data_IF_558180313511
#
_entry.id   IF_558180313511
#
_cell.length_a   1.000
_cell.length_b   1.000
_cell.length_c   1.000
_cell.angle_alpha   90.00
_cell.angle_beta   90.00
_cell.angle_gamma   90.00
#
_symmetry.space_group_name_H-M   'P 1'
#
loop_
_entity.id
_entity.type
_entity.pdbx_description
1 polymer ?
#
# COMPACT_ATOMS: atom_id res chain seq x y z
N UNK A 1 -15.19 3.04 -33.59
CA UNK A 1 -14.05 2.55 -32.84
C UNK A 1 -13.52 2.84 -31.97
N UNK A 2 -14.03 2.32 -30.73
CA UNK A 2 -13.03 2.96 -29.40
C UNK A 2 -11.68 2.89 -29.27
N UNK A 3 -11.11 4.00 -29.32
CA UNK A 3 -10.02 3.89 -29.46
C UNK A 3 -9.19 3.11 -28.16
N UNK A 4 -8.65 1.98 -28.11
CA UNK A 4 -7.84 0.88 -27.26
C UNK A 4 -6.49 2.16 -26.55
N UNK A 5 -6.62 2.63 -25.41
CA UNK A 5 -6.25 3.90 -24.90
C UNK A 5 -4.34 2.83 -24.99
N UNK A 6 -3.73 3.77 -25.41
CA UNK A 6 -1.99 3.27 -25.48
C UNK A 6 -1.68 3.19 -24.44
N UNK A 7 -1.29 1.68 -23.89
CA UNK A 7 -1.03 1.34 -22.43
C UNK A 7 0.27 2.29 -22.07
N UNK A 8 -0.15 2.60 -20.78
CA UNK A 8 0.76 3.89 -19.86
C UNK A 8 2.28 3.39 -19.66
N UNK A 9 3.34 4.01 -19.53
CA UNK A 9 4.16 3.87 -19.73
C UNK A 9 4.91 3.99 -18.22
N UNK A 10 5.22 3.19 -17.18
CA UNK A 10 5.87 2.64 -16.34
C UNK A 10 7.00 2.50 -15.95
N UNK A 11 7.65 3.37 -15.15
CA UNK A 11 8.99 2.93 -14.51
C UNK A 11 8.97 2.33 -12.83
N UNK A 12 9.55 1.42 -12.65
CA UNK A 12 9.80 0.78 -11.05
C UNK A 12 10.91 1.12 -10.46
N UNK A 13 10.72 1.81 -9.22
CA UNK A 13 11.68 2.45 -8.60
C UNK A 13 12.43 0.96 -7.50
N UNK A 14 13.78 0.78 -7.16
CA UNK A 14 14.15 -0.26 -6.61
C UNK A 14 13.78 -1.72 -7.07
N UNK A 15 14.18 -1.28 -8.48
CA UNK A 15 13.59 -2.16 -9.66
C UNK A 15 14.61 -3.93 -9.61
N UNK A 16 15.31 -3.63 -8.46
CA UNK A 16 16.55 -5.20 -7.93
C UNK A 16 16.07 -5.55 -7.06
N UNK A 17 14.96 -5.05 -6.03
CA UNK A 17 14.66 -5.49 -4.59
C UNK A 17 13.56 -6.21 -5.03
N UNK A 18 13.08 -6.55 -3.61
CA UNK A 18 11.33 -8.22 -3.49
C UNK A 18 10.16 -7.29 -4.53
N UNK A 19 10.15 -6.06 -4.22
CA UNK A 19 8.25 -5.74 -4.69
C UNK A 19 8.91 -4.68 -6.28
N UNK A 20 10.07 -4.70 -6.39
CA UNK A 20 10.62 -3.94 -7.97
C UNK A 20 9.95 -5.48 -8.87
N UNK A 21 11.08 -6.83 -8.55
CA UNK A 21 10.12 -7.53 -9.17
C UNK A 21 9.45 -8.11 -9.30
N UNK A 22 8.49 -8.23 -8.31
CA UNK A 22 6.87 -8.27 -7.96
C UNK A 22 6.37 -7.52 -8.89
N UNK A 23 6.22 -6.11 -9.06
CA UNK A 23 5.79 -5.44 -10.14
C UNK A 23 6.12 -5.59 -11.74
N UNK A 24 7.73 -5.82 -11.84
CA UNK A 24 7.96 -5.95 -13.12
C UNK A 24 7.48 -7.06 -13.51
N UNK A 25 7.14 -8.31 -12.78
CA UNK A 25 6.13 -9.48 -13.30
C UNK A 25 5.05 -9.06 -13.67
N UNK A 26 4.41 -8.40 -12.64
CA UNK A 26 3.18 -7.87 -12.77
C UNK A 26 2.78 -7.38 -14.04
N UNK A 27 3.93 -6.18 -14.51
CA UNK A 27 3.66 -4.98 -15.82
C UNK A 27 4.07 -6.04 -17.14
N UNK A 28 4.38 -7.29 -17.03
CA UNK A 28 4.70 -7.89 -18.27
C UNK A 28 3.45 -8.62 -18.76
N UNK A 29 2.36 -8.71 -18.06
CA UNK A 29 1.12 -9.66 -18.23
C UNK A 29 0.01 -8.46 -17.80
N UNK A 30 0.21 -7.24 -17.76
CA UNK A 30 -0.90 -6.06 -17.72
C UNK A 30 -1.05 -5.19 -19.05
N UNK A 31 -2.56 -5.35 -19.55
CA UNK A 31 -2.47 -5.19 -20.54
C UNK A 31 -2.59 -3.46 -20.97
N UNK A 32 -2.87 -2.54 -19.82
CA UNK A 32 -2.77 -1.23 -19.69
C UNK A 32 -1.31 -0.61 -18.95
N UNK A 33 -0.97 -1.31 -18.29
CA UNK A 33 0.73 -1.10 -18.37
C UNK A 33 2.17 -1.45 -18.95
N UNK A 34 2.75 -0.57 -19.83
CA UNK A 34 4.20 -1.40 -19.92
C UNK A 34 5.40 -0.95 -19.26
N UNK A 35 6.39 -2.09 -18.72
CA UNK A 35 7.13 -1.10 -18.67
C UNK A 35 8.23 -0.27 -19.36
N UNK A 36 8.28 0.95 -19.24
CA UNK A 36 9.39 1.76 -19.68
C UNK A 36 10.29 2.38 -18.97
N UNK A 37 10.78 2.34 -17.67
CA UNK A 37 12.17 2.37 -17.26
C UNK A 37 11.98 1.38 -16.05
N UNK A 38 13.41 1.63 -15.16
CA UNK A 38 13.67 0.82 -14.14
C UNK A 38 14.79 1.73 -13.23
N UNK A 39 14.59 1.98 -11.88
CA UNK A 39 15.48 2.72 -11.30
C UNK A 39 16.10 1.15 -9.93
N UNK A 40 17.42 1.85 -9.67
CA UNK A 40 17.59 1.43 -8.40
C UNK A 40 19.11 2.33 -7.96
N UNK A 41 19.10 2.09 -6.71
CA UNK A 41 20.87 2.60 -6.00
C UNK A 41 21.86 2.61 -6.31
N UNK A 42 22.68 3.59 -6.62
CA UNK A 42 23.99 3.27 -7.54
C UNK A 42 24.56 1.84 -7.11
N UNK A 43 24.32 1.38 -5.69
CA UNK A 43 25.30 0.47 -4.85
C UNK A 43 24.88 -0.76 -5.54
N UNK A 44 23.06 -0.72 -6.39
CA UNK A 44 23.09 -2.20 -6.35
C UNK A 44 23.65 -2.80 -7.58
N UNK A 45 23.45 -4.38 -7.75
CA UNK A 45 24.20 -5.07 -8.85
C UNK A 45 23.75 -5.08 -9.83
N UNK A 46 22.16 -4.87 -9.79
CA UNK A 46 21.61 -4.48 -10.88
C UNK A 46 21.17 -3.21 -11.75
N UNK A 47 22.74 -2.05 -11.52
CA UNK A 47 22.52 -1.19 -12.54
C UNK A 47 23.20 -1.80 -13.75
N UNK A 48 22.82 -1.43 -15.09
CA UNK A 48 23.28 -1.80 -16.27
C UNK A 48 22.90 -2.88 -17.02
N UNK A 49 21.90 -4.13 -15.93
CA UNK A 49 21.14 -5.41 -16.73
C UNK A 49 19.50 -4.74 -16.55
N UNK A 50 19.59 -5.73 -17.61
CA UNK A 50 17.92 -5.69 -18.29
C UNK A 50 17.08 -5.94 -16.89
N UNK A 51 16.03 -5.10 -16.76
CA UNK A 51 14.69 -5.46 -16.11
C UNK A 51 14.54 -6.11 -15.38
N UNK A 52 13.97 -7.09 -16.91
CA UNK A 52 13.51 -8.16 -16.72
C UNK A 52 14.89 -9.77 -16.87
N UNK A 53 15.69 -9.04 -16.40
CA UNK A 53 16.75 -10.44 -16.88
C UNK A 53 16.65 -11.98 -16.07
N UNK A 54 16.02 -11.51 -14.77
CA UNK A 54 15.72 -12.01 -13.82
C UNK A 54 14.54 -13.12 -14.35
N UNK A 55 13.61 -13.00 -14.85
CA UNK A 55 12.65 -14.05 -15.74
C UNK A 55 12.76 -14.71 -17.10
N UNK A 56 14.43 -14.38 -17.39
CA UNK A 56 15.16 -14.91 -18.29
C UNK A 56 14.85 -14.44 -19.49
N UNK A 57 14.07 -13.22 -20.02
CA UNK A 57 13.64 -12.37 -21.01
C UNK A 57 14.35 -11.16 -20.91
N UNK A 58 14.71 -10.58 -22.05
CA UNK A 58 14.81 -9.12 -21.98
C UNK A 58 13.24 -8.23 -22.82
N UNK A 59 13.79 -6.91 -21.87
CA UNK A 59 12.67 -6.12 -22.24
C UNK A 59 13.74 -5.30 -22.93
N UNK A 60 14.54 -4.97 -22.98
CA UNK A 60 15.66 -3.96 -23.54
C UNK A 60 15.45 -2.69 -22.28
N UNK A 61 15.06 -2.59 -21.53
CA UNK A 61 14.88 -1.75 -19.75
C UNK A 61 15.77 -2.26 -19.51
N UNK A 62 17.02 -1.01 -19.34
CA UNK A 62 18.30 -0.99 -18.49
C UNK A 62 17.62 -0.70 -16.87
N UNK A 63 17.93 -1.09 -15.87
CA UNK A 63 17.93 -0.60 -14.84
C UNK A 63 19.30 0.72 -14.66
N UNK A 64 18.70 1.35 -14.59
CA UNK A 64 19.30 3.14 -14.35
C UNK A 64 19.79 3.64 -12.79
N UNK A 65 20.56 4.17 -12.23
CA UNK A 65 20.75 5.12 -11.16
C UNK A 65 20.52 6.30 -11.25
N UNK A 66 20.49 6.82 -12.32
CA UNK A 66 20.68 8.10 -13.17
C UNK A 66 18.52 8.00 -12.94
N UNK A 67 18.06 8.47 -12.28
CA UNK A 67 16.53 9.09 -11.67
C UNK A 67 16.00 9.67 -13.32
N UNK A 68 16.82 10.36 -13.95
CA UNK A 68 15.96 11.83 -15.37
C UNK A 68 16.14 10.34 -16.47
N UNK A 69 17.58 9.62 -16.31
CA UNK A 69 17.46 8.71 -17.61
C UNK A 69 16.36 7.55 -17.48
N UNK A 70 16.23 7.07 -15.93
CA UNK A 70 15.30 5.51 -15.92
C UNK A 70 13.91 6.53 -16.19
N UNK A 71 13.65 7.26 -16.19
CA UNK A 71 12.43 8.09 -15.76
C UNK A 71 12.17 8.39 -17.85
N UNK A 72 12.86 8.62 -18.35
CA UNK A 72 12.88 9.37 -19.45
C UNK A 72 11.56 9.16 -20.72
N UNK A 73 11.49 7.48 -20.77
CA UNK A 73 10.11 7.24 -21.58
C UNK A 73 8.79 7.13 -20.32
N UNK A 74 8.39 7.64 -19.24
CA UNK A 74 7.77 7.01 -18.40
C UNK A 74 6.93 7.94 -18.18
N UNK A 75 5.48 7.54 -17.93
CA UNK A 75 4.43 8.37 -17.76
C UNK A 75 4.01 8.65 -16.06
N UNK A 76 4.68 7.30 -15.62
CA UNK A 76 4.19 6.98 -14.28
C UNK A 76 5.67 6.64 -13.52
N UNK A 77 5.81 6.20 -12.17
CA UNK A 77 6.66 6.09 -11.26
C UNK A 77 6.11 5.75 -10.46
N UNK A 78 6.08 3.76 -10.16
CA UNK A 78 5.77 3.35 -9.24
C UNK A 78 6.87 3.03 -8.01
N UNK A 79 6.86 3.31 -6.79
CA UNK A 79 7.55 4.03 -6.20
C UNK A 79 7.52 2.66 -4.41
N UNK A 80 8.02 1.60 -4.23
CA UNK A 80 7.87 0.87 -2.82
C UNK A 80 9.33 0.73 -2.22
N UNK A 81 10.03 2.35 -2.57
CA UNK A 81 11.68 1.92 -1.81
C UNK A 81 11.74 2.56 -0.25
N UNK A 82 12.28 3.31 0.16
CA UNK A 82 12.68 4.56 1.61
C UNK A 82 12.18 5.76 1.66
N UNK A 83 11.81 6.36 2.16
CA UNK A 83 11.78 7.75 2.31
C UNK A 83 12.53 8.62 1.67
N UNK A 84 13.76 8.63 1.80
CA UNK A 84 14.75 9.03 1.60
C UNK A 84 14.90 9.29 -0.05
N UNK A 85 14.92 7.71 -0.61
CA UNK A 85 14.83 8.03 -2.07
C UNK A 85 13.32 7.84 -2.93
N UNK A 86 12.27 8.03 -2.14
CA UNK A 86 10.91 8.77 -2.50
C UNK A 86 10.86 9.81 -2.58
N UNK A 87 11.83 10.56 -1.78
CA UNK A 87 11.54 12.26 -1.51
C UNK A 87 12.67 12.66 -3.12
N UNK A 88 13.38 12.05 -3.35
CA UNK A 88 14.49 12.47 -4.50
C UNK A 88 13.77 11.92 -5.80
N UNK A 89 13.08 10.38 -5.71
CA UNK A 89 12.25 10.75 -6.94
C UNK A 89 11.15 11.40 -7.06
N UNK A 90 10.38 12.22 -6.06
CA UNK A 90 9.68 13.18 -6.16
C UNK A 90 9.99 14.32 -6.61
N UNK A 91 10.61 15.23 -6.21
CA UNK A 91 11.51 16.04 -6.76
C UNK A 91 11.64 16.18 -8.31
N UNK A 92 12.52 15.27 -8.90
CA UNK A 92 12.58 14.64 -10.29
C UNK A 92 11.19 14.34 -11.51
N UNK A 93 10.37 13.72 -10.49
CA UNK A 93 8.72 13.19 -11.57
C UNK A 93 8.43 14.56 -11.35
N UNK A 94 8.51 15.44 -10.38
CA UNK A 94 7.62 16.71 -10.52
C UNK A 94 8.20 17.74 -11.57
N UNK A 95 9.57 18.07 -11.79
CA UNK A 95 10.25 18.42 -12.45
C UNK A 95 10.17 17.89 -14.39
N UNK A 96 9.78 16.36 -14.09
CA UNK A 96 9.44 16.30 -15.48
C UNK A 96 7.99 15.55 -16.05
N UNK A 97 7.41 16.18 -14.95
CA UNK A 97 5.66 16.01 -15.13
C UNK A 97 5.57 14.44 -15.24
N UNK A 98 6.16 13.71 -14.54
CA UNK A 98 6.13 12.21 -14.25
C UNK A 98 5.28 12.03 -12.87
N UNK A 99 4.27 11.29 -13.21
CA UNK A 99 3.26 10.85 -11.86
C UNK A 99 3.34 10.26 -11.29
N UNK A 100 3.44 9.89 -9.98
CA UNK A 100 3.96 8.96 -8.93
C UNK A 100 3.09 7.92 -8.37
N UNK A 101 3.01 6.75 -8.15
CA UNK A 101 2.44 5.51 -6.79
C UNK A 101 3.44 5.49 -6.16
N UNK A 102 3.19 6.15 -4.55
CA UNK A 102 4.11 6.04 -3.42
C UNK A 102 3.47 4.89 -2.97
N UNK A 103 3.87 3.64 -2.67
CA UNK A 103 3.55 2.65 -1.73
C UNK A 103 4.81 2.78 -0.61
N UNK A 104 5.65 3.40 -0.52
CA UNK A 104 7.13 3.82 0.77
C UNK A 104 5.99 4.10 1.86
N UNK A 105 6.40 3.50 3.19
CA UNK A 105 6.15 4.02 3.96
C UNK A 105 6.82 4.66 4.94
N UNK A 106 6.49 4.89 6.18
CA UNK A 106 7.45 6.20 7.43
C UNK A 106 8.31 6.76 7.13
N UNK A 107 7.00 8.07 6.46
CA UNK A 107 7.56 8.96 6.50
C UNK A 107 7.40 10.03 7.41
N UNK A 108 8.16 10.95 7.62
CA UNK A 108 8.01 12.21 8.62
C UNK A 108 6.71 13.03 7.88
N UNK A 109 6.25 13.97 8.89
CA UNK A 109 5.42 14.83 8.57
C UNK A 109 5.91 16.00 7.94
N UNK A 110 7.03 16.52 7.80
CA UNK A 110 8.08 17.32 6.83
C UNK A 110 7.96 16.55 5.33
N UNK A 111 8.51 15.29 5.24
CA UNK A 111 8.30 14.41 4.07
C UNK A 111 6.92 14.49 3.67
N UNK A 112 5.69 14.14 3.95
CA UNK A 112 4.13 14.11 3.82
C UNK A 112 4.06 15.21 3.56
N UNK A 113 4.32 16.62 3.61
CA UNK A 113 4.19 17.90 3.45
C UNK A 113 5.07 18.26 2.36
N UNK A 114 6.11 17.69 2.02
CA UNK A 114 6.61 17.93 0.64
C UNK A 114 6.02 17.36 0.02
N UNK A 115 5.66 15.74 0.12
CA UNK A 115 4.91 15.33 -1.12
C UNK A 115 3.56 16.46 -1.36
N UNK A 116 2.54 16.69 -0.70
CA UNK A 116 1.49 17.34 -0.90
C UNK A 116 1.75 18.31 -1.26
N UNK A 117 3.24 19.09 -1.25
CA UNK A 117 3.30 20.20 -1.85
C UNK A 117 3.59 19.88 -3.63
N UNK A 118 4.63 18.89 -4.14
CA UNK A 118 4.72 18.20 -5.12
C UNK A 118 3.33 17.74 -6.08
N UNK A 119 2.36 17.25 -5.30
CA UNK A 119 1.25 16.99 -6.03
C UNK A 119 0.60 17.90 -6.36
N UNK A 120 1.03 19.30 -5.91
CA UNK A 120 -0.13 20.72 -6.38
C UNK A 120 0.33 20.83 -8.40
N UNK A 121 1.04 20.00 -8.52
CA UNK A 121 1.93 20.23 -9.83
C UNK A 121 2.55 18.91 -10.94
N UNK A 122 2.21 17.91 -9.89
CA UNK A 122 1.63 16.34 -10.69
C UNK A 122 1.17 15.65 -10.03
N UNK A 123 0.29 14.40 -10.50
CA UNK A 123 -0.57 13.55 -9.95
C UNK A 123 0.27 12.37 -9.18
N UNK A 124 -0.33 11.89 -7.40
CA UNK A 124 0.11 11.42 -7.23
C UNK A 124 -0.37 10.65 -6.18
N UNK A 125 -0.80 9.33 -6.17
CA UNK A 125 -1.46 8.27 -5.47
C UNK A 125 -0.27 7.57 -4.29
N UNK A 126 -0.75 7.55 -3.01
CA UNK A 126 0.02 7.55 -1.78
C UNK A 126 -0.55 6.66 -1.08
N UNK A 127 -0.12 5.65 -0.39
CA UNK A 127 -0.97 4.69 0.32
C UNK A 127 0.01 3.76 1.24
N UNK A 128 -0.42 3.45 2.29
CA UNK A 128 0.35 3.16 3.11
C UNK A 128 0.38 1.39 2.66
N UNK A 129 -0.72 0.73 2.24
CA UNK A 129 -1.36 -0.17 1.66
C UNK A 129 -1.46 -0.38 0.06
N UNK A 130 -1.83 -1.11 -0.84
CA UNK A 130 -1.98 -1.06 -2.17
C UNK A 130 -2.79 -1.93 -2.73
N UNK A 131 -3.01 -2.96 -1.44
CA UNK A 131 -3.74 -4.18 -1.83
C UNK A 131 -5.63 -3.44 -2.15
N UNK A 132 -5.87 -4.32 -3.00
CA UNK A 132 -7.38 -3.81 -3.16
C UNK A 132 -8.32 -4.44 -1.93
N UNK A 133 -7.93 -5.99 -2.12
CA UNK A 133 -8.87 -6.51 -0.44
C UNK A 133 -8.45 -5.60 1.12
N UNK A 134 -7.45 -5.35 0.95
CA UNK A 134 -7.09 -4.53 2.25
C UNK A 134 -7.84 -3.28 2.30
N UNK A 135 -8.35 -2.45 1.31
CA UNK A 135 -8.83 -1.02 1.09
C UNK A 135 -10.21 -1.32 1.91
N UNK A 136 -10.44 -2.65 0.63
CA UNK A 136 -12.02 -2.39 0.69
C UNK A 136 -12.89 -2.83 1.68
N UNK A 137 -12.02 -3.40 2.81
CA UNK A 137 -11.89 -4.62 4.08
C UNK A 137 -11.79 -3.24 4.94
N UNK A 138 -11.14 -2.49 5.01
CA UNK A 138 -10.77 -0.97 5.61
C UNK A 138 -12.33 -0.21 5.58
N UNK A 139 -12.91 0.21 4.35
CA UNK A 139 -14.11 0.47 4.49
C UNK A 139 -15.18 -0.08 4.84
N UNK A 140 -15.24 -1.46 4.20
CA UNK A 140 -16.01 -2.49 5.40
C UNK A 140 -16.38 -2.30 6.66
N UNK A 141 -15.38 -1.96 7.33
CA UNK A 141 -14.82 -2.05 8.71
C UNK A 141 -15.14 -0.57 9.15
N UNK A 142 -15.13 0.97 8.27
CA UNK A 142 -15.57 1.96 8.65
C UNK A 142 -16.70 2.10 8.92
N UNK A 143 -17.55 0.91 7.33
CA UNK A 143 -19.26 1.24 7.28
C UNK A 143 -19.32 0.58 8.85
N UNK A 144 -19.55 -0.68 9.59
CA UNK A 144 -19.75 -1.35 10.20
C UNK A 144 -19.38 -0.85 11.62
N UNK A 145 -18.69 0.00 12.10
CA UNK A 145 -17.93 0.71 13.17
C UNK A 145 -19.10 1.78 13.44
N UNK A 146 -19.17 2.61 12.26
CA UNK A 146 -20.29 3.70 12.22
C UNK A 146 -22.08 2.87 12.57
N UNK A 147 -22.07 2.11 11.83
CA UNK A 147 -23.87 1.30 11.95
C UNK A 147 -23.83 0.46 13.49
N UNK A 148 -22.51 0.23 14.05
CA UNK A 148 -22.70 -0.37 15.58
C UNK A 148 -21.76 0.37 16.73
N UNK A 149 -21.97 1.35 16.71
CA UNK A 149 -20.97 2.37 17.79
C UNK A 149 -21.03 1.48 19.00
N UNK A 150 -21.79 0.82 19.52
CA UNK A 150 -22.49 0.33 20.97
C UNK A 150 -22.94 -0.66 20.83
N UNK A 151 -22.37 -1.56 21.89
CA UNK A 151 -23.12 -2.64 22.01
C UNK A 151 -22.24 -4.10 21.80
N UNK A 152 -21.41 -3.65 20.63
CA UNK A 152 -20.40 -4.45 20.40
C UNK A 152 -18.57 -4.67 20.69
N UNK A 153 -18.63 -5.36 20.89
CA UNK A 153 -16.64 -5.72 21.49
C UNK A 153 -16.33 -5.84 20.30
N UNK A 154 -15.29 -5.01 20.14
CA UNK A 154 -14.57 -4.92 18.71
C UNK A 154 -13.48 -5.94 19.12
N UNK A 155 -12.69 -6.82 18.50
CA UNK A 155 -11.09 -7.33 18.69
C UNK A 155 -10.78 -7.43 17.19
N UNK A 156 -9.49 -6.99 16.80
CA UNK A 156 -8.61 -7.21 15.52
C UNK A 156 -7.72 -8.62 16.14
N UNK A 157 -7.77 -9.62 15.64
CA UNK A 157 -6.83 -11.05 15.43
C UNK A 157 -6.38 -10.69 13.98
N UNK A 158 -4.78 -10.40 14.01
CA UNK A 158 -3.76 -10.88 13.08
C UNK A 158 -2.86 -12.27 13.47
N UNK A 159 -2.58 -12.70 12.01
CA UNK A 159 -1.39 -13.55 11.90
C UNK A 159 -0.75 -13.56 10.83
N UNK A 160 0.60 -13.46 10.97
CA UNK A 160 2.01 -13.59 10.04
C UNK A 160 2.89 -14.63 10.43
N UNK A 161 3.74 -14.58 9.57
CA UNK A 161 4.48 -15.91 9.49
C UNK A 161 5.77 -15.38 10.63
N UNK A 162 6.45 -16.48 11.30
CA UNK A 162 7.59 -16.26 12.07
C UNK A 162 8.63 -15.20 12.24
N UNK A 163 8.92 -14.40 11.00
CA UNK A 163 9.72 -13.76 10.90
C UNK A 163 9.73 -12.41 10.85
N UNK A 164 8.03 -11.90 11.19
CA UNK A 164 7.60 -10.51 11.32
C UNK A 164 7.77 -10.11 12.25
N UNK A 165 8.55 -8.95 12.56
CA UNK A 165 9.08 -8.38 13.49
C UNK A 165 8.20 -7.24 15.05
N UNK A 166 7.51 -6.57 13.67
CA UNK A 166 6.10 -5.39 14.17
C UNK A 166 4.52 -6.39 14.69
N UNK A 167 4.81 -6.08 15.75
CA UNK A 167 3.32 -6.80 16.87
C UNK A 167 2.72 -5.53 16.97
N UNK A 168 1.12 -5.19 16.94
CA UNK A 168 0.34 -5.86 15.92
C UNK A 168 0.75 -5.39 14.44
N UNK A 169 0.77 -5.92 13.37
CA UNK A 169 1.09 -5.54 11.92
C UNK A 169 0.21 -3.94 11.81
N UNK A 170 1.01 -3.58 10.89
CA UNK A 170 1.09 -2.33 10.32
C UNK A 170 -0.35 -2.18 9.72
N UNK A 171 -0.91 -3.07 9.38
CA UNK A 171 -2.69 -2.79 8.54
C UNK A 171 -3.52 -3.64 9.52
N UNK A 172 -3.42 -4.24 10.75
CA UNK A 172 -4.14 -4.17 12.02
C UNK A 172 -4.32 -3.01 12.88
N UNK A 173 -3.25 -2.20 13.15
CA UNK A 173 -3.41 -0.89 13.48
C UNK A 173 -3.97 0.12 12.54
N UNK A 174 -3.76 0.00 11.38
CA UNK A 174 -4.81 0.81 10.27
C UNK A 174 -6.08 0.55 10.37
N UNK A 175 -6.70 -0.93 10.03
CA UNK A 175 -7.90 -1.21 10.87
C UNK A 175 -8.63 -0.88 11.65
N UNK A 176 -7.74 -0.71 13.18
CA UNK A 176 -8.12 0.08 14.55
C UNK A 176 -8.36 1.24 14.49
N UNK A 177 -7.68 2.02 13.85
CA UNK A 177 -7.38 3.73 13.44
C UNK A 177 -8.56 4.33 12.68
N UNK A 178 -9.08 2.91 11.80
CA UNK A 178 -10.39 3.91 10.63
C UNK A 178 -11.51 3.22 11.71
N UNK A 179 -11.67 2.43 12.54
CA UNK A 179 -12.67 2.20 13.11
C UNK A 179 -12.83 2.77 14.65
N UNK A 180 -11.47 3.42 15.22
CA UNK A 180 -12.19 4.46 15.83
C UNK A 180 -12.39 5.74 15.33
N UNK A 181 -11.84 5.90 14.46
CA UNK A 181 -12.21 7.40 14.02
C UNK A 181 -13.64 7.41 13.65
N UNK A 182 -13.93 6.56 13.01
CA UNK A 182 -15.31 5.99 12.67
C UNK A 182 -16.32 6.22 13.74
N UNK A 183 -16.32 5.95 14.76
CA UNK A 183 -16.41 5.75 16.03
C UNK A 183 -16.37 7.09 17.05
N UNK A 184 -15.60 8.28 16.34
CA UNK A 184 -15.02 9.91 17.25
C UNK A 184 -14.58 9.18 18.17
N UNK A 185 -13.36 7.97 18.92
CA UNK A 185 -12.43 7.51 19.29
C UNK A 185 -11.09 7.67 18.85
N UNK A 186 -10.11 7.79 19.23
CA UNK A 186 -8.85 7.69 19.47
C UNK A 186 -8.37 6.69 19.80
N UNK A 187 -7.38 5.70 18.96
CA UNK A 187 -6.81 3.95 18.82
C UNK A 187 -6.10 4.63 19.79
N UNK A 188 -5.32 5.39 19.95
CA UNK A 188 -4.04 5.52 20.95
C UNK A 188 -4.63 5.40 23.12
N UNK A 189 -5.56 5.84 22.96
CA UNK A 189 -6.78 5.99 24.14
C UNK A 189 -7.58 4.63 24.67
N UNK A 190 -8.12 3.68 23.48
CA UNK A 190 -8.62 2.88 23.39
C UNK A 190 -8.42 0.97 22.95
N UNK A 191 -6.91 1.39 22.48
CA UNK A 191 -6.39 0.12 22.23
C UNK A 191 -5.66 -0.63 23.65
N UNK A 192 -6.34 -2.33 23.54
CA UNK A 192 -5.83 -3.06 24.67
C UNK A 192 -4.92 -3.92 23.54
N UNK A 193 -3.59 -3.70 23.59
CA UNK A 193 -2.57 -4.83 22.86
C UNK A 193 -2.23 -5.96 23.71
N UNK A 194 -2.41 -6.31 24.50
CA UNK A 194 -2.09 -7.66 25.60
C UNK A 194 -3.60 -8.06 26.84
N UNK A 195 -3.74 -8.92 27.32
CA UNK A 195 -4.55 -9.33 28.00
C UNK A 195 -4.00 -10.53 28.60
N UNK A 196 -3.74 -10.55 29.76
CA UNK A 196 -3.26 -12.02 31.06
C UNK A 196 -3.13 -11.80 31.82
N UNK A 197 -3.71 -13.40 33.01
CA UNK A 197 -4.07 -13.36 34.12
C UNK A 197 -5.71 -12.68 34.28
N UNK A 198 -5.79 -12.16 35.34
CA UNK A 198 -7.36 -11.63 35.99
C UNK A 198 -7.07 -10.44 35.23
N UNK A 199 -8.07 -9.84 34.20
CA UNK A 199 -7.89 -9.19 33.67
C UNK A 199 -9.23 -7.67 34.26
N UNK A 200 -10.12 -8.68 34.61
CA UNK A 200 -11.57 -7.85 35.37
C UNK A 200 -12.56 -8.16 33.57
N UNK A 201 -13.23 -7.29 34.13
CA UNK A 201 -14.38 -7.67 32.96
C UNK A 201 -13.95 -6.60 31.58
N UNK A 202 -14.09 -6.76 30.50
CA UNK A 202 -13.83 -5.85 29.59
C UNK A 202 -14.16 -4.95 29.66
N UNK A 203 -13.69 -3.43 29.58
CA UNK A 203 -14.37 -2.50 29.03
C UNK A 203 -14.88 -2.27 27.65
N UNK A 204 -16.34 -1.96 27.08
CA UNK A 204 -16.73 -1.74 26.19
C UNK A 204 -16.57 -0.96 25.17
N UNK A 205 -15.76 -0.03 25.50
CA UNK A 205 -15.14 0.90 24.30
C UNK A 205 -13.71 0.71 24.02
N UNK A 206 -12.87 -0.31 24.06
CA UNK A 206 -12.14 -0.80 24.18
C UNK A 206 -12.21 -1.44 22.35
N UNK A 207 -10.66 -1.72 21.83
CA UNK A 207 -10.48 -2.52 20.79
C UNK A 207 -9.22 -3.11 20.59
N UNK A 208 -9.69 -4.41 21.60
CA UNK A 208 -8.57 -5.40 21.68
C UNK A 208 -7.75 -5.53 20.06
N UNK A 209 -6.36 -6.31 20.51
CA UNK A 209 -5.65 -6.99 19.46
C UNK A 209 -4.73 -8.30 19.89
N UNK A 210 -5.15 -9.58 19.29
CA UNK A 210 -4.60 -10.37 19.37
C UNK A 210 -3.44 -11.14 17.87
N UNK A 211 -2.44 -10.94 18.04
CA UNK A 211 -1.23 -11.57 17.45
C UNK A 211 -0.68 -12.78 17.31
N UNK A 212 -0.77 -13.40 16.05
CA UNK A 212 -0.03 -14.77 15.69
C UNK A 212 0.63 -14.75 15.40
N UNK A 213 1.99 -15.42 15.19
CA UNK A 213 3.05 -15.31 14.57
C UNK A 213 3.42 -17.03 14.15
N UNK A 214 3.25 -17.31 13.19
CA UNK A 214 3.91 -18.71 12.39
C UNK A 214 3.62 -19.35 11.27
N UNK A 215 4.29 -20.27 10.90
CA UNK A 215 4.46 -20.76 9.35
C UNK A 215 4.51 -19.47 8.60
N UNK A 216 4.42 -19.76 7.43
CA UNK A 216 4.77 -18.75 5.94
C UNK A 216 3.54 -17.51 5.76
N UNK A 217 2.90 -17.85 7.10
CA UNK A 217 1.29 -16.95 6.69
C UNK A 217 1.67 -15.35 5.85
N UNK A 218 1.17 -15.02 5.41
CA UNK A 218 1.70 -14.04 4.26
C UNK A 218 1.02 -12.49 5.43
N UNK A 219 -0.25 -12.41 5.57
CA UNK A 219 -1.04 -12.22 6.17
C UNK A 219 -2.70 -11.89 6.68
N UNK A 220 -3.10 -12.39 8.05
CA UNK A 220 -4.53 -12.81 7.74
C UNK A 220 -4.99 -11.75 8.65
N UNK A 221 -6.35 -11.06 9.06
CA UNK A 221 -6.13 -9.95 9.42
C UNK A 221 -7.90 -10.24 9.82
N UNK A 222 -8.81 -10.58 10.97
CA UNK A 222 -10.24 -10.60 11.34
C UNK A 222 -10.28 -9.71 12.03
N UNK A 223 -11.36 -8.65 11.70
CA UNK A 223 -12.32 -8.07 12.71
C UNK A 223 -13.11 -8.45 13.23
N UNK A 224 -13.70 -9.11 14.64
CA UNK A 224 -14.70 -9.43 14.96
C UNK A 224 -15.85 -8.15 15.91
N UNK A 225 -16.83 -8.34 15.49
CA UNK A 225 -17.67 -7.40 16.58
C UNK A 225 -18.72 -8.08 16.79
N UNK A 226 -18.60 -8.83 18.19
CA UNK A 226 -19.48 -9.72 19.17
C UNK A 226 -20.21 -8.77 19.97
N UNK A 227 -21.59 -9.02 19.66
CA UNK A 227 -22.92 -8.14 20.00
C UNK A 227 -23.30 -9.25 21.21
N UNK A 228 -24.50 -9.36 21.96
CA UNK A 228 -25.31 -10.12 22.67
C UNK A 228 -26.16 -10.89 21.94
N UNK A 229 -25.93 -12.25 21.59
CA UNK A 229 -26.73 -13.21 20.63
C UNK A 229 -25.98 -12.80 19.61
N UNK A 230 -25.25 -12.32 18.80
CA UNK A 230 -24.71 -12.53 17.57
C UNK A 230 -23.38 -12.16 17.49
N UNK A 231 -22.38 -12.20 16.31
CA UNK A 231 -21.29 -11.47 15.87
C UNK A 231 -21.15 -11.47 14.62
N UNK A 232 -20.13 -10.57 14.17
CA UNK A 232 -20.06 -10.37 12.81
C UNK A 232 -18.68 -10.17 12.83
N UNK A 233 -17.81 -11.09 11.60
CA UNK A 233 -16.67 -11.11 11.40
C UNK A 233 -16.04 -10.79 9.61
N UNK A 234 -15.36 -9.80 9.68
CA UNK A 234 -14.63 -9.15 8.46
C UNK A 234 -13.64 -9.55 8.18
N UNK A 235 -13.16 -10.58 7.50
CA UNK A 235 -11.65 -10.93 7.38
C UNK A 235 -11.02 -10.54 5.89
N UNK A 236 -9.94 -10.37 5.93
CA UNK A 236 -9.49 -10.27 4.94
C UNK A 236 -7.95 -11.56 4.85
N UNK A 237 -7.67 -12.02 4.12
CA UNK A 237 -6.24 -12.97 4.13
C UNK A 237 -5.88 -12.92 2.47
N UNK A 238 -3.96 -12.52 3.43
CA UNK A 238 -3.57 -12.26 1.52
C UNK A 238 -2.63 -13.69 1.63
N UNK A 239 -2.93 -14.37 0.60
CA UNK A 239 -1.55 -15.98 0.00
C UNK A 239 -0.78 -15.33 -0.45
N UNK A 240 -0.69 -13.92 -1.18
CA UNK A 240 0.51 -13.56 -1.84
C UNK A 240 0.43 -12.08 -1.77
N UNK A 241 1.89 -11.56 -1.63
CA UNK A 241 2.54 -10.32 -1.87
C UNK A 241 2.23 -9.25 -3.72
N UNK A 242 1.81 -10.07 -4.51
CA UNK A 242 1.09 -9.81 -6.32
C UNK A 242 0.39 -9.05 -6.11
N UNK A 243 -0.67 -8.91 -4.44
CA UNK A 243 -2.04 -8.07 -4.46
C UNK A 243 -1.10 -6.49 -4.49
N UNK A 244 -0.51 -6.06 -3.87
CA UNK A 244 0.39 -5.24 -3.49
C UNK A 244 1.12 -4.98 -5.24
N UNK A 245 1.23 -5.51 -6.15
CA UNK A 245 1.62 -4.92 -7.32
C UNK A 245 0.61 -5.20 -8.28
N UNK A 246 -0.05 -5.50 -8.40
CA UNK A 246 -1.69 -5.18 -8.94
C UNK A 246 -2.43 -4.46 -8.05
N UNK A 247 -2.45 -3.94 -7.38
CA UNK A 247 -2.92 -2.27 -6.78
C UNK A 247 -2.11 -1.12 -6.83
N UNK A 248 -0.47 -1.51 -7.26
CA UNK A 248 0.34 -0.51 -7.82
C UNK A 248 -0.09 -0.32 -9.11
N UNK A 249 -0.31 -0.82 -10.12
CA UNK A 249 -0.77 -0.92 -11.27
C UNK A 249 -2.17 -0.20 -11.85
N UNK A 250 -2.96 -0.81 -11.09
CA UNK A 250 -4.52 -0.08 -10.52
C UNK A 250 -4.24 1.48 -10.29
N UNK A 251 -3.31 1.68 -9.29
CA UNK A 251 -3.19 2.55 -8.76
C UNK A 251 -2.60 3.65 -10.35
N UNK A 252 -1.04 3.30 -11.37
CA UNK A 252 -0.78 4.23 -12.10
C UNK A 252 -1.77 4.12 -13.09
N UNK A 253 -2.72 3.14 -13.33
CA UNK A 253 -4.03 3.47 -14.69
C UNK A 253 -4.85 4.20 -13.84
N UNK A 254 -5.42 4.44 -12.44
CA UNK A 254 -5.74 5.63 -12.22
C UNK A 254 -5.55 7.27 -12.28
N UNK A 255 -4.28 6.73 -12.31
CA UNK A 255 -3.43 8.73 -12.55
C UNK A 255 -3.72 9.13 -13.98
N UNK A 256 -3.73 7.75 -15.30
CA UNK A 256 -3.73 8.45 -16.47
C UNK A 256 -4.45 9.74 -17.20
N UNK A 257 -5.47 10.30 -16.38
CA UNK A 257 -6.40 11.26 -16.72
C UNK A 257 -6.18 12.15 -15.94
N UNK A 258 -5.43 11.86 -14.84
CA UNK A 258 -5.34 12.73 -13.88
C UNK A 258 -3.93 13.78 -14.02
N UNK A 259 -4.31 15.00 -13.72
CA UNK A 259 -2.75 16.28 -14.02
C UNK A 259 -2.15 16.49 -12.68
N UNK A 260 -3.09 16.61 -11.42
CA UNK A 260 -2.32 16.94 -10.62
C UNK A 260 -3.13 16.50 -9.41
N UNK A 261 -2.72 16.33 -8.14
CA UNK A 261 -3.78 15.94 -6.69
C UNK A 261 -2.70 14.87 -6.21
N UNK A 262 -2.64 14.58 -5.03
CA UNK A 262 -2.57 13.88 -4.14
C UNK A 262 -3.82 12.80 -3.73
N UNK A 263 -3.90 11.45 -3.94
CA UNK A 263 -4.96 10.61 -4.14
C UNK A 263 -4.40 9.76 -3.22
N UNK A 264 -5.55 8.91 -2.65
CA UNK A 264 -5.40 7.39 -2.17
C UNK A 264 -5.87 6.35 -2.24
N UNK A 265 -5.55 5.46 -2.12
CA UNK A 265 -6.47 3.99 -2.35
C UNK A 265 -7.63 3.89 -2.52
N UNK A 266 -8.68 4.99 -1.88
CA UNK A 266 -9.94 4.96 -2.01
C UNK A 266 -10.54 6.02 -2.82
N UNK A 267 -9.90 6.65 -3.68
CA UNK A 267 -9.83 7.48 -4.36
C UNK A 267 -9.97 6.29 -5.66
N UNK A 268 -8.70 5.69 -6.07
CA UNK A 268 -8.18 4.69 -7.04
C UNK A 268 -9.58 3.61 -7.04
N UNK A 269 -9.95 3.48 -5.64
CA UNK A 269 -11.08 2.29 -5.91
C UNK A 269 -12.30 2.74 -5.30
N UNK A 270 -12.99 4.39 -6.11
CA UNK A 270 -14.15 4.87 -5.74
C UNK A 270 -14.84 4.31 -4.88
N UNK A 271 -14.73 4.31 -3.56
CA UNK A 271 -14.46 4.36 -1.95
C UNK A 271 -15.06 4.94 -1.09
N UNK A 272 -15.09 6.25 -1.47
CA UNK A 272 -15.37 7.77 -1.00
C UNK A 272 -16.81 7.95 -0.52
#
# INVERSE_FOLDING_TARGET
MAHTPHPIQVAVAGASGRMGHMLIEALRDDPHCHLAGALDIPSSLGIGNDATGFLGQASGVTIESDIRKGLANSQVLIDFTRPEGTIAHVDVCRAMGVKMVIGTTGFSDAQKAHIAEAAKHTAIVMAPNMSVGVNVTLKLLQMAAKAMPTGYAIEIIEAHHRHKVDAPSGTALKMGEVMAEAMGRNLGECAVYERYGHTGERDPNTIGFATIRGGDIVGDHTVLFAGTGERIEITHRSSSRATYAQGGLRAAAFLADKKTGLFDMFDVLGLR
#
